data_IF_993299103193
#
_entry.id   IF_993299103193
#
_cell.length_a   1.000
_cell.length_b   1.000
_cell.length_c   1.000
_cell.angle_alpha   90.00
_cell.angle_beta   90.00
_cell.angle_gamma   90.00
#
_symmetry.space_group_name_H-M   'P 1'
#
loop_
_entity.id
_entity.type
_entity.pdbx_description
1 polymer ?
#
# COMPACT_ATOMS: atom_id res chain seq x y z
N UNK A 1 41.79 -2.12 21.48
CA UNK A 1 42.81 -1.03 22.15
C UNK A 1 42.61 0.29 21.13
N UNK A 2 42.21 1.44 21.13
CA UNK A 2 42.69 2.42 20.46
C UNK A 2 43.33 2.57 19.71
N UNK A 3 43.29 2.94 18.27
CA UNK A 3 42.57 4.82 17.93
C UNK A 3 43.89 5.10 17.16
N UNK A 4 44.31 6.06 16.24
CA UNK A 4 44.37 7.35 15.37
C UNK A 4 45.84 7.31 15.06
N UNK A 5 46.63 8.08 14.37
CA UNK A 5 45.99 9.41 13.53
C UNK A 5 47.10 8.85 12.44
N UNK A 6 46.78 9.38 11.37
CA UNK A 6 46.98 10.25 10.14
C UNK A 6 47.98 11.26 10.25
N UNK A 7 48.30 11.78 8.30
CA UNK A 7 49.34 12.31 7.75
C UNK A 7 50.59 12.29 8.09
N UNK A 8 51.23 12.45 6.71
CA UNK A 8 52.01 13.84 6.37
C UNK A 8 52.44 13.70 5.12
N UNK A 9 51.72 13.85 3.81
CA UNK A 9 52.91 14.65 2.57
C UNK A 9 54.30 15.05 2.82
N UNK A 10 55.13 14.89 2.05
CA UNK A 10 56.00 15.50 1.28
C UNK A 10 57.14 14.94 0.40
N UNK A 11 57.65 15.73 -0.75
CA UNK A 11 58.70 15.60 -1.31
C UNK A 11 59.32 14.14 -2.17
N UNK A 12 59.45 13.88 -3.04
CA UNK A 12 60.55 14.11 -4.32
C UNK A 12 61.65 14.52 -4.06
N UNK A 13 62.49 13.32 -4.23
CA UNK A 13 63.96 13.32 -4.97
C UNK A 13 64.66 12.08 -4.88
N UNK A 14 64.55 11.06 -6.03
CA UNK A 14 65.78 10.61 -6.41
C UNK A 14 65.77 10.57 -7.60
N UNK A 15 66.72 11.07 -8.52
CA UNK A 15 67.42 10.48 -10.00
C UNK A 15 68.10 9.92 -10.22
N UNK A 16 68.01 8.61 -10.08
CA UNK A 16 69.01 7.70 -11.15
C UNK A 16 68.75 7.64 -12.89
N UNK A 17 70.12 8.64 -13.48
CA UNK A 17 70.13 8.54 -14.52
C UNK A 17 70.31 7.33 -15.13
N UNK A 18 69.13 7.09 -16.21
CA UNK A 18 70.37 5.80 -17.37
C UNK A 18 70.11 6.70 -18.26
N UNK A 19 71.49 6.25 -19.23
CA UNK A 19 71.72 7.12 -20.21
C UNK A 19 71.62 6.09 -21.45
N UNK A 20 70.74 6.07 -22.11
CA UNK A 20 70.34 5.93 -23.36
C UNK A 20 70.71 6.19 -24.49
N UNK A 21 71.19 6.23 -25.52
CA UNK A 21 71.49 6.92 -26.46
C UNK A 21 70.82 7.29 -27.77
N UNK A 22 70.47 8.60 -28.28
CA UNK A 22 69.59 9.09 -29.06
C UNK A 22 69.84 8.18 -30.83
N UNK A 23 68.55 8.02 -31.29
CA UNK A 23 67.76 7.56 -32.64
C UNK A 23 66.92 8.51 -32.67
N UNK A 24 66.79 8.97 -33.92
CA UNK A 24 66.06 10.44 -34.45
C UNK A 24 64.52 9.95 -34.26
N UNK A 25 63.48 10.16 -33.77
CA UNK A 25 62.50 10.48 -33.92
C UNK A 25 61.86 12.08 -33.12
N UNK A 26 62.54 12.81 -33.25
CA UNK A 26 62.00 14.12 -32.19
C UNK A 26 61.91 15.20 -33.05
N UNK A 27 61.99 15.46 -34.45
CA UNK A 27 62.08 16.44 -35.76
C UNK A 27 59.95 16.34 -35.92
N UNK A 28 59.51 15.54 -35.99
CA UNK A 28 58.35 15.29 -36.00
C UNK A 28 57.16 15.88 -35.22
N UNK A 29 57.47 16.05 -33.84
CA UNK A 29 56.53 16.03 -32.85
C UNK A 29 56.64 17.24 -32.19
N UNK A 30 57.23 18.53 -32.40
CA UNK A 30 57.50 19.30 -32.01
C UNK A 30 56.74 20.35 -33.28
N UNK A 31 56.70 19.91 -34.43
CA UNK A 31 55.86 20.39 -35.59
C UNK A 31 54.65 20.08 -35.44
N UNK A 32 53.63 19.16 -34.75
CA UNK A 32 52.80 18.42 -34.45
C UNK A 32 51.67 19.35 -33.38
N UNK A 33 52.96 19.75 -32.22
CA UNK A 33 52.53 20.67 -31.04
C UNK A 33 52.26 22.37 -31.29
N UNK A 34 53.38 22.60 -32.17
CA UNK A 34 53.11 23.64 -32.74
C UNK A 34 51.89 24.00 -33.71
N UNK A 35 51.22 23.34 -34.05
CA UNK A 35 49.86 23.22 -35.08
C UNK A 35 48.80 23.18 -34.30
N UNK A 36 49.11 22.55 -33.38
CA UNK A 36 47.78 22.61 -31.78
C UNK A 36 47.78 23.55 -31.55
N UNK A 37 48.65 24.25 -31.10
CA UNK A 37 48.98 25.47 -29.74
C UNK A 37 48.56 27.30 -30.73
N UNK A 38 48.64 26.65 -32.21
CA UNK A 38 47.82 27.86 -33.19
C UNK A 38 46.28 27.78 -33.14
N UNK A 39 45.63 27.17 -32.70
CA UNK A 39 43.98 27.52 -32.86
C UNK A 39 43.37 27.57 -31.44
N UNK A 40 44.02 28.26 -30.66
CA UNK A 40 43.13 29.09 -29.54
C UNK A 40 43.92 30.61 -29.38
N UNK A 41 43.54 31.32 -30.29
CA UNK A 41 43.22 32.69 -30.42
C UNK A 41 41.89 32.58 -29.98
N UNK A 42 41.08 33.14 -28.79
CA UNK A 42 39.73 33.71 -28.78
C UNK A 42 39.50 35.11 -29.45
N UNK A 43 39.02 34.64 -31.27
CA UNK A 43 38.58 35.53 -32.06
C UNK A 43 37.59 36.50 -31.04
N UNK A 44 37.36 37.72 -30.80
CA UNK A 44 36.85 38.29 -30.10
C UNK A 44 36.23 38.70 -31.25
N UNK A 45 34.86 38.13 -31.33
CA UNK A 45 33.35 38.41 -31.80
C UNK A 45 33.26 39.70 -31.37
N UNK A 46 33.82 40.90 -32.23
CA UNK A 46 32.50 41.88 -31.52
C UNK A 46 31.34 41.79 -31.64
N UNK A 47 30.81 42.01 -30.45
CA UNK A 47 29.29 41.98 -30.37
C UNK A 47 28.63 43.06 -30.85
N UNK A 48 28.09 42.58 -32.34
CA UNK A 48 27.14 42.82 -33.03
C UNK A 48 25.90 42.92 -32.47
N UNK A 49 24.69 44.24 -32.32
CA UNK A 49 23.84 43.90 -31.40
C UNK A 49 22.93 42.72 -31.14
N UNK A 50 23.18 42.19 -29.88
CA UNK A 50 22.32 41.46 -29.65
C UNK A 50 20.81 41.70 -30.49
N UNK A 51 19.90 40.85 -30.98
CA UNK A 51 18.51 41.31 -31.73
C UNK A 51 17.65 40.86 -29.93
N UNK A 52 17.14 42.12 -29.72
CA UNK A 52 16.16 41.71 -28.60
C UNK A 52 15.22 40.27 -29.30
N UNK A 53 15.23 39.26 -28.03
CA UNK A 53 14.40 37.99 -28.87
C UNK A 53 15.10 36.65 -29.23
N UNK A 54 16.28 36.62 -29.39
CA UNK A 54 17.03 35.50 -29.71
C UNK A 54 16.37 34.41 -29.31
N UNK A 55 15.13 33.62 -29.70
CA UNK A 55 14.85 32.46 -28.95
C UNK A 55 16.06 31.55 -29.11
N UNK A 56 16.31 31.01 -28.09
CA UNK A 56 17.85 30.02 -28.27
C UNK A 56 16.50 28.66 -27.85
N UNK A 57 17.02 27.55 -28.77
CA UNK A 57 16.15 26.45 -28.49
C UNK A 57 16.47 25.74 -27.06
N UNK A 58 15.48 25.39 -26.21
CA UNK A 58 15.40 24.55 -25.03
C UNK A 58 16.46 23.60 -24.98
N UNK A 59 17.32 23.47 -23.63
CA UNK A 59 18.46 22.38 -23.67
C UNK A 59 17.94 21.74 -23.32
N UNK A 60 17.44 20.56 -24.01
CA UNK A 60 16.61 18.96 -23.80
C UNK A 60 17.44 17.95 -24.68
N UNK A 61 17.67 16.79 -23.94
CA UNK A 61 18.43 15.86 -24.52
C UNK A 61 17.76 15.46 -26.22
N UNK A 62 18.20 14.46 -26.65
CA UNK A 62 16.98 14.41 -28.18
C UNK A 62 16.52 13.14 -27.69
N UNK A 63 15.15 12.97 -28.08
CA UNK A 63 14.43 11.58 -28.49
C UNK A 63 14.73 10.35 -28.91
N UNK A 64 15.24 10.57 -29.91
CA UNK A 64 15.52 8.78 -30.54
C UNK A 64 17.08 8.83 -30.29
N UNK A 65 18.10 9.27 -29.67
CA UNK A 65 19.24 8.60 -29.57
C UNK A 65 19.00 7.22 -28.50
N UNK A 66 20.15 6.39 -28.41
CA UNK A 66 19.79 5.25 -27.25
C UNK A 66 20.76 5.83 -26.49
N UNK A 67 20.80 6.62 -25.46
CA UNK A 67 21.41 7.11 -24.28
C UNK A 67 20.20 7.45 -23.05
N UNK A 68 21.06 7.23 -22.11
CA UNK A 68 20.50 7.42 -20.76
C UNK A 68 19.23 8.44 -20.70
N UNK A 69 20.06 9.81 -20.88
CA UNK A 69 19.01 10.96 -21.27
C UNK A 69 17.99 10.82 -22.24
N UNK A 70 18.28 10.33 -23.39
CA UNK A 70 17.09 10.09 -24.30
C UNK A 70 15.99 9.21 -23.59
N UNK A 71 16.34 8.02 -22.81
CA UNK A 71 15.39 7.29 -22.31
C UNK A 71 14.64 8.11 -21.25
N UNK A 72 15.02 8.81 -20.69
CA UNK A 72 14.46 9.88 -19.65
C UNK A 72 13.66 11.23 -19.98
N UNK A 73 14.08 11.25 -21.18
CA UNK A 73 12.99 12.07 -21.81
C UNK A 73 11.96 11.71 -22.64
N UNK A 74 11.90 10.67 -22.74
CA UNK A 74 11.01 9.58 -23.28
C UNK A 74 10.08 8.78 -22.58
N UNK A 75 10.61 8.82 -21.13
CA UNK A 75 9.69 8.86 -19.80
C UNK A 75 8.75 9.64 -19.57
N UNK A 76 9.30 10.94 -19.78
CA UNK A 76 8.62 12.16 -18.94
C UNK A 76 7.18 12.58 -20.53
N UNK A 77 7.89 12.28 -21.64
CA UNK A 77 6.94 12.69 -22.62
C UNK A 77 5.96 11.62 -22.33
N UNK A 78 6.10 10.51 -22.13
CA UNK A 78 5.07 9.47 -21.34
C UNK A 78 4.30 9.71 -19.90
N UNK A 79 4.75 10.32 -19.10
CA UNK A 79 4.20 10.89 -18.11
C UNK A 79 3.29 11.98 -18.28
N UNK A 80 3.87 12.90 -18.86
CA UNK A 80 2.90 14.15 -19.63
C UNK A 80 1.79 14.00 -20.35
N UNK A 81 1.74 13.17 -21.09
CA UNK A 81 0.81 11.84 -21.79
C UNK A 81 -0.51 11.56 -20.77
N UNK A 82 0.07 10.52 -19.92
CA UNK A 82 -0.43 10.06 -18.66
C UNK A 82 -1.43 11.35 -17.83
N UNK A 83 -0.96 12.12 -17.81
CA UNK A 83 -1.59 13.53 -16.64
C UNK A 83 -2.24 14.19 -17.23
N UNK A 84 -1.99 14.75 -18.70
CA UNK A 84 -3.43 14.93 -19.99
C UNK A 84 -4.39 14.14 -19.77
N UNK A 85 -4.51 12.66 -19.80
CA UNK A 85 -5.28 11.58 -19.85
C UNK A 85 -6.47 11.66 -19.22
N UNK A 86 -7.69 11.10 -19.54
CA UNK A 86 -9.08 10.78 -18.95
C UNK A 86 -8.28 10.02 -17.81
N UNK A 87 -9.23 9.45 -16.55
CA UNK A 87 -9.57 8.88 -15.62
C UNK A 87 -8.87 7.27 -16.35
N UNK A 88 -10.00 7.02 -17.09
CA UNK A 88 -10.11 5.47 -18.02
C UNK A 88 -8.80 4.90 -18.82
N UNK A 89 -8.26 6.04 -19.87
CA UNK A 89 -7.56 6.00 -20.43
C UNK A 89 -6.64 6.12 -19.66
N UNK A 90 -5.95 6.67 -18.61
CA UNK A 90 -4.56 7.13 -17.16
C UNK A 90 -4.66 5.81 -16.80
N UNK A 91 -5.69 5.02 -16.64
CA UNK A 91 -5.43 3.23 -15.98
C UNK A 91 -4.88 2.33 -16.84
N UNK A 92 -6.05 2.84 -18.07
CA UNK A 92 -5.38 1.62 -19.43
C UNK A 92 -3.59 1.80 -20.03
N UNK A 93 -3.25 3.65 -19.99
CA UNK A 93 -1.78 3.73 -20.16
C UNK A 93 -1.20 2.97 -19.01
N UNK A 94 -1.42 2.99 -18.24
CA UNK A 94 -0.51 2.37 -16.43
C UNK A 94 -0.51 1.71 -16.72
N UNK A 95 -1.23 0.11 -16.92
CA UNK A 95 -1.43 -0.96 -17.17
C UNK A 95 -1.34 -1.71 -18.07
N UNK A 96 -1.14 -1.04 -19.60
CA UNK A 96 -1.26 -1.30 -20.65
C UNK A 96 0.34 -2.37 -20.70
N UNK A 97 1.45 -2.01 -20.62
CA UNK A 97 2.79 -2.52 -20.72
C UNK A 97 2.77 -3.65 -19.55
N UNK A 98 2.57 -5.09 -19.92
CA UNK A 98 2.80 -6.37 -19.00
C UNK A 98 4.51 -6.63 -19.15
N UNK A 99 4.80 -7.23 -17.93
CA UNK A 99 6.28 -7.22 -17.39
C UNK A 99 5.69 -8.08 -16.27
N UNK A 100 7.47 -8.82 -16.03
CA UNK A 100 7.42 -9.69 -14.65
C UNK A 100 7.24 -8.76 -13.72
N UNK A 101 5.92 -9.76 -12.70
CA UNK A 101 5.97 -8.25 -11.32
C UNK A 101 5.77 -9.30 -10.53
N UNK A 102 5.86 -9.14 -8.92
CA UNK A 102 5.87 -9.88 -7.62
C UNK A 102 4.00 -9.93 -7.50
N UNK A 103 3.74 -11.32 -7.28
CA UNK A 103 2.63 -11.03 -6.68
C UNK A 103 2.59 -11.80 -5.37
N UNK A 104 1.79 -10.21 -4.81
CA UNK A 104 1.33 -10.39 -3.04
C UNK A 104 0.18 -11.00 -2.67
N UNK A 105 0.35 -11.96 -2.00
CA UNK A 105 -1.03 -12.65 -1.54
C UNK A 105 -0.98 -12.10 -0.14
N UNK A 106 -2.56 -10.97 0.29
CA UNK A 106 -2.62 -10.83 1.36
C UNK A 106 -2.48 -11.71 2.23
N UNK A 107 -3.57 -13.25 2.00
CA UNK A 107 -3.20 -14.35 3.18
C UNK A 107 -2.07 -15.28 2.78
N UNK A 108 -1.22 -14.88 3.46
CA UNK A 108 0.52 -15.84 3.25
C UNK A 108 0.80 -16.57 4.05
N UNK A 109 1.08 -17.44 3.75
CA UNK A 109 2.17 -18.42 5.14
C UNK A 109 3.62 -17.59 5.38
N UNK A 110 4.13 -16.27 4.74
CA UNK A 110 5.29 -16.21 4.64
C UNK A 110 5.62 -16.04 6.33
N UNK A 111 6.76 -15.91 7.12
CA UNK A 111 6.79 -15.46 8.32
C UNK A 111 7.65 -14.09 8.46
N UNK A 112 7.03 -13.07 8.97
CA UNK A 112 7.29 -11.47 9.53
C UNK A 112 6.76 -10.54 8.06
N UNK A 113 5.63 -11.38 7.79
CA UNK A 113 5.17 -10.61 6.12
C UNK A 113 5.05 -9.28 6.45
N UNK A 114 4.48 -9.11 7.71
CA UNK A 114 4.25 -7.61 7.64
C UNK A 114 5.28 -6.51 7.70
N UNK A 115 6.26 -6.53 8.36
CA UNK A 115 7.63 -6.17 8.10
C UNK A 115 7.68 -5.57 6.27
N UNK A 116 7.42 -7.19 5.89
CA UNK A 116 7.99 -7.16 4.26
C UNK A 116 6.92 -6.36 3.32
N UNK A 117 5.34 -6.26 3.90
CA UNK A 117 4.59 -5.39 3.15
C UNK A 117 4.41 -4.22 3.52
N UNK A 118 4.88 -3.85 4.64
CA UNK A 118 5.24 -2.64 5.27
C UNK A 118 5.92 -1.84 4.45
N UNK A 119 7.40 -2.33 4.24
CA UNK A 119 8.44 -2.13 3.81
C UNK A 119 7.82 -1.54 1.87
N UNK A 120 7.13 -2.96 1.28
CA UNK A 120 6.30 -2.44 0.15
C UNK A 120 5.37 -1.67 -0.40
N UNK A 121 4.83 -0.93 0.64
CA UNK A 121 3.42 -0.29 0.58
C UNK A 121 4.14 1.10 1.49
N UNK A 122 5.19 1.43 2.01
CA UNK A 122 5.69 2.14 2.51
C UNK A 122 4.82 3.21 4.04
N UNK A 123 4.14 1.85 4.08
CA UNK A 123 3.39 2.06 5.68
C UNK A 123 4.16 1.49 7.17
N UNK A 124 3.37 2.74 7.88
CA UNK A 124 3.63 2.64 9.40
C UNK A 124 2.67 2.09 10.03
N UNK A 125 3.33 1.24 10.95
CA UNK A 125 1.96 0.37 11.83
C UNK A 125 2.14 1.25 13.54
N UNK A 126 1.12 1.11 13.84
CA UNK A 126 0.34 1.79 14.96
C UNK A 126 -0.24 0.53 15.75
N UNK A 127 -0.12 0.07 16.83
CA UNK A 127 -0.65 -0.85 17.84
C UNK A 127 -1.93 0.02 18.70
N UNK A 128 -2.93 -0.27 18.68
CA UNK A 128 -4.57 0.20 18.87
C UNK A 128 -5.32 1.21 17.96
N UNK A 129 -6.46 1.35 17.83
CA UNK A 129 -7.22 2.46 16.87
C UNK A 129 -7.15 3.86 16.97
N UNK A 130 -7.20 4.31 16.20
CA UNK A 130 -7.09 5.98 16.29
C UNK A 130 -8.51 6.36 17.37
N UNK A 131 -7.70 8.19 17.68
CA UNK A 131 -8.40 8.67 18.70
C UNK A 131 -9.93 8.89 18.57
N UNK A 132 -10.63 8.73 17.12
CA UNK A 132 -11.91 8.60 17.32
C UNK A 132 -12.57 7.58 17.44
N UNK A 133 -12.10 6.41 17.72
CA UNK A 133 -12.14 5.41 18.31
C UNK A 133 -12.64 4.96 19.86
N UNK A 134 -11.72 5.89 20.19
CA UNK A 134 -10.86 5.52 21.85
C UNK A 134 -11.52 7.04 23.07
N UNK A 135 -12.24 7.70 22.21
CA UNK A 135 -13.18 8.89 23.60
C UNK A 135 -14.01 7.86 24.19
N UNK A 136 -14.49 7.16 24.06
CA UNK A 136 -15.55 6.39 25.56
C UNK A 136 -14.80 6.01 26.57
N UNK A 137 -13.36 6.04 26.73
CA UNK A 137 -12.96 5.79 28.12
C UNK A 137 -12.73 6.74 28.80
N UNK A 138 -12.59 7.65 28.46
CA UNK A 138 -12.23 9.08 29.06
C UNK A 138 -12.49 10.25 28.79
N UNK A 139 -12.81 11.10 29.30
CA UNK A 139 -13.26 13.02 28.83
C UNK A 139 -13.74 13.41 27.71
N UNK A 140 -15.33 13.67 27.90
CA UNK A 140 -15.99 14.57 27.16
C UNK A 140 -15.27 15.87 27.00
N UNK A 141 -15.64 16.18 25.48
CA UNK A 141 -15.51 17.54 25.02
C UNK A 141 -16.34 17.71 23.62
N UNK A 142 -17.19 18.36 23.83
CA UNK A 142 -18.13 18.64 23.23
C UNK A 142 -17.93 19.31 21.60
N UNK A 143 -18.66 18.76 20.77
CA UNK A 143 -18.55 18.82 19.19
C UNK A 143 -18.30 17.68 18.25
N UNK A 144 -19.18 16.40 18.07
CA UNK A 144 -19.50 15.62 16.96
C UNK A 144 -20.75 15.08 17.75
N UNK A 145 -21.53 15.38 16.81
CA UNK A 145 -23.33 14.77 17.26
C UNK A 145 -23.14 13.24 17.85
N UNK A 146 -23.15 12.90 18.85
CA UNK A 146 -23.60 11.83 19.32
C UNK A 146 -24.67 11.14 19.37
N UNK A 147 -25.04 10.08 18.84
CA UNK A 147 -26.36 9.70 19.69
C UNK A 147 -26.58 9.70 20.69
N UNK A 148 -27.62 9.74 21.15
CA UNK A 148 -28.08 10.00 22.53
C UNK A 148 -27.49 8.66 23.34
N UNK A 149 -27.42 8.56 24.64
CA UNK A 149 -26.96 7.60 25.09
C UNK A 149 -27.79 6.11 25.15
N UNK A 150 -29.23 6.33 25.28
CA UNK A 150 -29.80 5.36 25.29
C UNK A 150 -30.09 4.85 24.05
N UNK A 151 -29.60 5.47 22.35
CA UNK A 151 -29.48 4.64 21.44
C UNK A 151 -28.80 4.01 21.16
N UNK A 152 -27.48 4.14 21.73
CA UNK A 152 -26.79 3.05 21.67
C UNK A 152 -26.90 1.99 22.14
N UNK A 153 -27.42 2.11 23.71
CA UNK A 153 -27.49 0.37 24.33
C UNK A 153 -28.61 -0.28 23.23
N UNK A 154 -30.07 0.28 22.67
CA UNK A 154 -30.93 -0.59 21.57
C UNK A 154 -30.06 -0.76 20.87
N UNK A 155 -29.32 -0.08 20.34
CA UNK A 155 -28.19 -0.11 19.04
C UNK A 155 -27.23 -1.93 19.48
N UNK A 156 -26.39 -1.96 21.09
CA UNK A 156 -25.91 -3.08 21.10
C UNK A 156 -26.79 -4.01 21.29
N UNK A 157 -27.67 -3.84 22.29
CA UNK A 157 -29.08 -5.28 22.49
C UNK A 157 -29.42 -5.69 20.86
N UNK A 158 -30.05 -4.99 20.17
CA UNK A 158 -29.92 -5.69 18.42
C UNK A 158 -29.20 -6.30 18.13
N UNK A 159 -27.95 -5.79 18.20
CA UNK A 159 -26.50 -6.34 17.50
C UNK A 159 -25.81 -8.00 18.23
N UNK A 160 -26.29 -7.84 19.82
CA UNK A 160 -26.18 -8.43 20.44
C UNK A 160 -27.18 -9.79 19.86
N UNK A 161 -28.99 -9.80 20.01
CA UNK A 161 -29.47 -10.69 19.59
C UNK A 161 -29.13 -11.56 18.15
N UNK A 162 -28.91 -10.37 17.22
CA UNK A 162 -28.41 -10.66 15.92
C UNK A 162 -27.48 -11.77 15.83
N UNK A 163 -26.35 -11.04 16.40
CA UNK A 163 -25.37 -12.04 16.75
C UNK A 163 -25.20 -13.26 17.15
N UNK A 164 -25.80 -13.26 18.08
CA UNK A 164 -26.32 -14.73 19.06
C UNK A 164 -26.93 -15.49 18.12
N UNK A 165 -28.16 -15.12 17.62
CA UNK A 165 -28.85 -15.90 16.62
C UNK A 165 -28.12 -16.21 15.58
N UNK A 166 -26.85 -15.16 14.75
CA UNK A 166 -26.04 -15.94 13.68
C UNK A 166 -25.10 -17.22 14.40
N UNK A 167 -24.64 -17.04 15.81
CA UNK A 167 -23.86 -17.89 16.01
C UNK A 167 -24.60 -19.24 16.34
N UNK A 168 -25.79 -19.17 16.74
CA UNK A 168 -26.67 -20.33 17.38
C UNK A 168 -26.95 -21.09 15.89
N UNK A 169 -26.95 -20.66 14.76
CA UNK A 169 -27.51 -20.92 13.69
C UNK A 169 -26.27 -21.98 12.99
N UNK A 170 -25.21 -21.32 13.05
CA UNK A 170 -23.31 -21.73 12.60
C UNK A 170 -23.70 -23.13 13.59
N UNK A 171 -23.65 -22.71 15.39
CA UNK A 171 -24.00 -24.36 15.76
C UNK A 171 -24.65 -25.13 15.66
N UNK A 172 -26.17 -25.05 15.42
CA UNK A 172 -26.97 -25.84 14.02
C UNK A 172 -26.55 -26.39 12.96
N UNK A 173 -26.06 -26.13 12.39
CA UNK A 173 -25.54 -26.24 11.18
C UNK A 173 -24.37 -27.35 11.60
N UNK A 174 -23.55 -26.66 12.35
CA UNK A 174 -22.65 -28.25 12.59
C UNK A 174 -22.71 -29.66 12.82
N UNK A 175 -24.24 -29.58 13.13
CA UNK A 175 -24.22 -30.42 14.37
C UNK A 175 -25.36 -31.53 13.30
N UNK A 176 -25.79 -30.28 12.37
CA UNK A 176 -27.01 -30.99 11.52
C UNK A 176 -26.56 -31.49 10.03
N UNK A 177 -25.42 -31.20 9.71
CA UNK A 177 -24.39 -31.02 8.68
C UNK A 177 -23.30 -32.13 8.53
N UNK A 178 -23.25 -32.98 7.64
CA UNK A 178 -21.60 -33.85 7.58
C UNK A 178 -20.74 -32.70 7.66
N UNK A 179 -19.84 -33.29 8.27
CA UNK A 179 -17.98 -32.50 8.57
C UNK A 179 -17.83 -31.67 6.81
N UNK A 180 -17.62 -30.85 6.56
CA UNK A 180 -17.15 -30.42 5.47
C UNK A 180 -15.70 -31.33 5.17
N UNK A 181 -15.40 -31.42 3.60
CA UNK A 181 -14.15 -31.91 3.08
C UNK A 181 -12.61 -30.89 3.65
N UNK A 182 -11.89 -31.68 3.87
CA UNK A 182 -11.24 -31.17 4.61
C UNK A 182 -10.84 -29.94 3.92
N UNK A 183 -10.43 -28.61 4.60
CA UNK A 183 -9.66 -27.18 4.37
C UNK A 183 -10.45 -26.42 3.82
N UNK A 184 -11.81 -26.71 4.23
CA UNK A 184 -12.78 -25.90 3.67
C UNK A 184 -14.00 -25.09 5.24
N UNK A 185 -13.06 -25.89 5.78
CA UNK A 185 -14.76 -25.72 7.02
C UNK A 185 -15.13 -24.06 6.97
N UNK A 186 -14.12 -23.27 7.24
CA UNK A 186 -14.06 -21.48 7.64
C UNK A 186 -14.88 -21.51 6.35
N UNK A 187 -14.70 -21.58 5.09
CA UNK A 187 -15.72 -21.10 3.73
C UNK A 187 -16.69 -21.68 3.98
N UNK A 188 -16.43 -22.95 4.06
CA UNK A 188 -18.45 -23.13 4.34
C UNK A 188 -19.57 -23.26 5.35
N UNK A 189 -18.77 -22.84 6.39
CA UNK A 189 -19.25 -22.66 7.54
C UNK A 189 -19.71 -21.63 8.08
N UNK A 190 -18.42 -20.53 8.09
CA UNK A 190 -18.52 -18.86 8.48
C UNK A 190 -17.97 -18.37 7.51
N UNK A 191 -17.96 -18.87 6.34
CA UNK A 191 -18.39 -17.85 4.75
C UNK A 191 -19.53 -17.53 4.82
N UNK A 192 -21.02 -18.39 4.59
CA UNK A 192 -22.36 -17.58 5.09
C UNK A 192 -22.71 -16.68 6.07
N UNK A 193 -22.34 -17.53 7.52
CA UNK A 193 -22.47 -17.07 8.78
C UNK A 193 -22.27 -15.27 9.00
N UNK A 194 -20.77 -15.13 8.21
CA UNK A 194 -19.94 -13.72 8.04
C UNK A 194 -21.10 -12.80 7.38
N UNK A 195 -21.41 -13.19 6.10
CA UNK A 195 -22.33 -12.89 5.10
C UNK A 195 -23.64 -12.52 5.87
N UNK A 196 -24.67 -13.69 6.48
CA UNK A 196 -25.65 -12.98 7.42
C UNK A 196 -25.08 -12.10 8.53
N UNK A 197 -24.16 -12.06 9.28
CA UNK A 197 -23.60 -10.65 10.27
C UNK A 197 -23.48 -9.68 9.49
N UNK A 198 -22.97 -9.50 7.93
CA UNK A 198 -22.95 -7.98 8.07
C UNK A 198 -23.94 -7.60 7.07
N UNK A 199 -24.61 -8.10 6.69
CA UNK A 199 -26.07 -8.05 6.11
C UNK A 199 -26.68 -7.37 7.67
N UNK A 200 -26.98 -8.06 7.82
CA UNK A 200 -28.04 -7.73 9.32
C UNK A 200 -27.59 -6.67 10.10
N UNK A 201 -26.02 -6.61 10.55
CA UNK A 201 -25.87 -5.04 11.16
C UNK A 201 -25.52 -4.54 10.23
N UNK A 202 -25.28 -4.57 8.99
CA UNK A 202 -25.89 -3.04 8.10
C UNK A 202 -26.99 -2.76 8.13
N UNK A 203 -27.71 -3.70 7.88
CA UNK A 203 -29.20 -3.37 7.83
C UNK A 203 -29.95 -2.68 9.08
N UNK A 204 -29.64 -3.38 10.26
CA UNK A 204 -30.01 -2.84 12.01
C UNK A 204 -29.47 -1.54 11.90
N UNK A 205 -27.97 -1.41 11.06
CA UNK A 205 -27.34 -0.22 11.92
C UNK A 205 -27.85 1.08 10.77
N UNK A 206 -29.28 0.75 10.08
CA UNK A 206 -29.44 1.75 9.16
C UNK A 206 -29.85 3.21 9.54
N UNK A 207 -31.05 2.47 10.48
CA UNK A 207 -31.74 3.46 11.71
C UNK A 207 -30.30 4.67 12.07
N UNK A 208 -29.67 4.31 12.86
CA UNK A 208 -28.02 5.24 13.20
C UNK A 208 -26.95 6.36 11.96
N UNK A 209 -27.63 4.79 11.08
CA UNK A 209 -26.54 5.71 9.84
C UNK A 209 -27.35 5.29 8.36
N UNK A 210 -28.02 6.63 7.96
CA UNK A 210 -28.29 6.34 6.87
C UNK A 210 -27.77 6.55 5.37
N UNK A 211 -26.05 6.28 5.37
CA UNK A 211 -25.81 6.20 4.35
C UNK A 211 -25.17 4.59 4.40
N UNK A 212 -25.74 4.06 4.85
CA UNK A 212 -25.48 2.42 4.87
C UNK A 212 -27.28 1.68 3.81
N UNK A 213 -27.81 2.77 3.87
CA UNK A 213 -28.95 2.61 3.06
C UNK A 213 -28.26 2.88 1.53
N UNK A 214 -27.57 3.84 1.52
CA UNK A 214 -27.11 4.09 0.15
C UNK A 214 -25.63 3.42 -0.19
N UNK A 215 -25.56 2.57 0.39
CA UNK A 215 -24.41 1.93 0.06
C UNK A 215 -24.46 0.62 -0.76
N UNK A 216 -23.51 -0.13 -1.61
CA UNK A 216 -23.48 -1.23 -2.59
C UNK A 216 -22.66 -2.18 -0.93
N UNK A 217 -23.29 -3.60 -0.74
CA UNK A 217 -22.73 -4.36 0.16
C UNK A 217 -22.14 -5.89 -0.93
N UNK A 218 -21.38 -5.26 -1.73
CA UNK A 218 -20.54 -6.48 -2.33
C UNK A 218 -20.04 -8.10 -1.63
N UNK A 219 -20.30 -9.10 -2.03
CA UNK A 219 -19.98 -10.41 -1.50
C UNK A 219 -19.27 -11.22 -2.53
N UNK A 220 -18.10 -11.74 -1.60
CA UNK A 220 -16.53 -12.02 -2.66
C UNK A 220 -16.55 -10.96 -3.90
N UNK A 221 -16.02 -9.80 -3.76
CA UNK A 221 -15.93 -9.16 -4.74
C UNK A 221 -14.40 -9.02 -5.07
N UNK A 222 -13.72 -8.86 -6.25
CA UNK A 222 -12.24 -8.70 -6.53
C UNK A 222 -11.42 -7.87 -5.90
N UNK A 223 -10.25 -7.79 -5.81
CA UNK A 223 -10.07 -6.01 -5.28
C UNK A 223 -8.34 -6.12 -5.90
N UNK A 224 -8.47 -5.76 -6.94
CA UNK A 224 -6.33 -5.55 -7.50
C UNK A 224 -6.21 -4.04 -7.52
N UNK A 225 -4.63 -4.34 -6.73
CA UNK A 225 -4.02 -3.28 -7.22
C UNK A 225 -2.17 -3.24 -7.68
N UNK A 226 -2.27 -2.67 -8.66
CA UNK A 226 -0.83 -2.49 -9.55
C UNK A 226 -0.20 -1.11 -8.85
N UNK A 227 1.33 -1.34 -8.54
CA UNK A 227 2.18 -0.06 -8.28
C UNK A 227 3.54 -0.53 -8.80
N UNK A 228 5.08 0.13 -8.22
CA UNK A 228 5.98 0.18 -8.61
C UNK A 228 6.62 0.50 -7.05
N UNK A 229 7.58 0.26 -6.49
CA UNK A 229 8.58 0.29 -5.38
C UNK A 229 9.97 -0.20 -5.37
N UNK A 230 10.78 0.86 -5.53
CA UNK A 230 11.72 0.61 -5.80
C UNK A 230 13.18 -0.43 -7.34
N UNK A 231 13.99 -0.43 -7.27
CA UNK A 231 14.70 -0.48 -8.27
C UNK A 231 15.77 -2.02 -8.48
N UNK A 232 15.93 -2.73 -8.82
CA UNK A 232 16.91 -3.07 -8.84
C UNK A 232 18.03 -3.69 -10.32
N UNK A 233 19.23 -4.13 -10.48
CA UNK A 233 19.84 -4.19 -11.63
C UNK A 233 19.88 -6.04 -11.80
N UNK A 234 19.77 -6.15 -13.02
CA UNK A 234 19.08 -7.27 -13.67
C UNK A 234 20.48 -8.28 -13.37
N UNK A 235 20.77 -9.40 -12.86
CA UNK A 235 21.88 -10.15 -13.06
C UNK A 235 22.62 -10.67 -13.82
N UNK A 236 21.32 -11.66 -14.36
CA UNK A 236 21.80 -12.58 -15.60
C UNK A 236 20.83 -11.78 -17.24
N UNK A 237 21.47 -12.86 -18.00
CA UNK A 237 20.52 -13.06 -19.60
C UNK A 237 20.96 -11.78 -19.95
N UNK A 238 20.82 -11.83 -21.22
CA UNK A 238 20.74 -10.59 -22.14
C UNK A 238 20.62 -9.36 -22.16
N UNK A 239 19.66 -9.26 -20.94
CA UNK A 239 19.30 -7.62 -20.40
C UNK A 239 20.13 -7.38 -19.05
N UNK A 240 21.35 -8.05 -18.63
CA UNK A 240 21.98 -7.89 -17.28
C UNK A 240 22.98 -6.29 -17.71
N UNK A 241 22.69 -5.74 -16.29
CA UNK A 241 23.31 -4.64 -15.68
C UNK A 241 21.84 -3.20 -15.98
N UNK A 242 21.06 -3.61 -16.58
CA UNK A 242 19.98 -2.52 -17.02
C UNK A 242 19.40 -2.32 -15.40
N UNK A 243 19.00 -1.14 -15.32
CA UNK A 243 18.03 -0.70 -14.05
C UNK A 243 16.43 -1.18 -14.44
N UNK A 244 15.70 -2.06 -13.64
CA UNK A 244 14.62 -2.47 -13.98
C UNK A 244 13.56 -1.59 -12.35
N UNK A 245 12.68 -1.47 -12.38
CA UNK A 245 11.70 -1.33 -11.48
C UNK A 245 11.28 -2.67 -10.87
N UNK A 246 10.72 -2.75 -9.52
CA UNK A 246 10.10 -3.97 -9.03
C UNK A 246 8.85 -3.22 -9.13
N UNK A 247 7.74 -4.21 -9.97
CA UNK A 247 6.38 -4.13 -9.94
C UNK A 247 5.72 -5.12 -9.36
N UNK A 248 4.77 -4.87 -8.47
CA UNK A 248 4.07 -5.43 -7.49
C UNK A 248 2.33 -5.32 -7.97
N UNK A 249 1.72 -6.49 -7.69
CA UNK A 249 0.17 -6.65 -8.14
C UNK A 249 0.15 -7.36 -6.80
N UNK A 250 -1.55 -7.06 -6.01
CA UNK A 250 -2.03 -7.43 -4.98
C UNK A 250 -3.33 -8.08 -5.98
N UNK A 251 -3.53 -9.18 -5.58
CA UNK A 251 -4.83 -9.78 -6.00
C UNK A 251 -5.48 -10.40 -4.78
N UNK A 252 -6.74 -9.76 -4.35
CA UNK A 252 -6.83 -10.04 -3.33
C UNK A 252 -8.49 -10.47 -3.51
N UNK A 253 -9.65 -10.89 -2.41
CA UNK A 253 -11.12 -11.24 -2.76
C UNK A 253 -11.42 -11.15 -1.43
N UNK A 254 -11.56 -10.63 -1.05
CA UNK A 254 -12.34 -10.27 0.62
C UNK A 254 -13.54 -10.89 0.93
N UNK A 255 -14.26 -11.43 1.90
CA UNK A 255 -14.94 -11.92 2.05
C UNK A 255 -16.93 -11.36 1.65
N UNK A 256 -16.50 -9.86 2.19
CA UNK A 256 -17.71 -8.94 2.01
C UNK A 256 -16.97 -7.53 1.47
N UNK A 257 -17.59 -6.42 1.40
CA UNK A 257 -17.30 -5.10 1.19
C UNK A 257 -18.00 -4.48 1.34
N UNK A 258 -18.27 -2.76 1.98
CA UNK A 258 -19.18 -2.06 1.93
C UNK A 258 -18.51 -1.01 1.21
N UNK A 259 -19.19 -0.31 0.21
CA UNK A 259 -18.83 0.88 -0.72
C UNK A 259 -19.73 1.68 -0.73
N UNK A 260 -19.15 3.38 -0.63
CA UNK A 260 -19.79 4.34 -0.07
C UNK A 260 -19.77 5.10 -1.29
N UNK A 261 -20.82 6.44 -1.20
CA UNK A 261 -20.48 7.32 -2.21
C UNK A 261 -19.86 8.74 -1.84
N UNK A 262 -19.45 8.78 -0.82
CA UNK A 262 -18.87 9.76 -0.06
C UNK A 262 -17.28 9.19 0.65
N UNK A 263 -16.55 9.97 0.59
CA UNK A 263 -15.01 9.32 1.39
C UNK A 263 -15.27 9.46 2.58
N UNK A 264 -14.78 8.39 3.59
CA UNK A 264 -14.85 8.33 4.99
C UNK A 264 -13.58 9.98 5.61
N UNK A 265 -13.41 10.21 6.78
CA UNK A 265 -13.10 11.39 7.23
C UNK A 265 -12.26 10.70 7.71
N UNK A 266 -10.68 11.83 7.38
CA UNK A 266 -8.99 11.43 7.92
C UNK A 266 -9.02 10.91 9.38
N UNK A 267 -8.27 10.26 9.91
CA UNK A 267 -7.52 9.56 11.07
C UNK A 267 -6.74 10.70 11.82
N UNK A 268 -6.15 10.57 11.20
CA UNK A 268 -4.50 11.93 11.36
C UNK A 268 -4.53 12.47 10.39
N UNK A 269 -3.96 13.26 10.52
CA UNK A 269 -3.08 14.62 9.59
C UNK A 269 -2.10 13.76 8.88
N UNK A 270 -2.19 14.72 7.72
CA UNK A 270 -1.07 13.91 6.51
C UNK A 270 0.62 14.46 7.25
N UNK A 271 0.26 15.27 8.21
CA UNK A 271 2.40 15.24 8.81
C UNK A 271 2.42 14.44 9.28
N UNK A 272 1.67 14.01 10.61
CA UNK A 272 1.66 13.34 11.66
C UNK A 272 2.16 11.85 11.18
N UNK A 273 2.81 11.73 9.35
CA UNK A 273 3.06 10.76 9.33
C UNK A 273 4.50 10.86 8.74
N UNK A 274 4.46 11.74 9.32
CA UNK A 274 6.69 11.96 8.96
C UNK A 274 7.23 11.17 9.41
N UNK A 275 7.31 11.42 10.84
CA UNK A 275 7.77 10.79 11.91
C UNK A 275 8.03 9.48 12.16
N UNK A 276 7.00 8.62 11.83
CA UNK A 276 6.89 7.88 12.02
C UNK A 276 8.00 6.58 11.16
N UNK A 277 8.18 5.84 11.78
CA UNK A 277 9.36 4.54 11.61
C UNK A 277 8.46 3.47 10.69
N UNK A 278 9.25 3.39 9.22
CA UNK A 278 8.87 2.45 8.38
C UNK A 278 9.91 0.96 8.42
N UNK A 279 9.87 -0.03 8.46
CA UNK A 279 10.69 -1.34 8.44
C UNK A 279 11.55 -0.95 7.11
N UNK A 280 12.52 -0.98 6.68
CA UNK A 280 13.27 -1.09 5.58
C UNK A 280 13.80 -2.50 5.53
N UNK A 281 13.83 -3.27 4.76
CA UNK A 281 13.76 -4.24 4.09
C UNK A 281 15.22 -4.39 3.27
N UNK A 282 16.77 -4.86 3.36
CA UNK A 282 18.02 -4.67 2.91
C UNK A 282 17.77 -5.66 1.74
N UNK A 283 17.18 -6.85 1.85
CA UNK A 283 16.99 -7.89 0.84
C UNK A 283 16.56 -7.94 -0.41
N UNK A 284 16.55 -8.64 -1.08
CA UNK A 284 15.77 -8.61 -2.55
C UNK A 284 14.74 -9.65 -1.68
N UNK A 285 13.35 -8.76 -2.40
CA UNK A 285 12.22 -9.39 -2.64
C UNK A 285 11.75 -11.01 -3.34
N UNK A 286 12.24 -11.49 -3.39
CA UNK A 286 12.76 -12.98 -4.13
C UNK A 286 13.28 -13.74 -2.81
N UNK A 287 13.38 -13.15 -1.52
CA UNK A 287 13.95 -14.20 -0.07
C UNK A 287 12.67 -14.44 0.88
N UNK A 288 11.42 -13.78 -0.13
CA UNK A 288 10.13 -14.22 0.78
C UNK A 288 9.86 -15.58 -0.27
N UNK A 289 8.70 -16.02 -0.02
CA UNK A 289 8.24 -17.36 -0.60
C UNK A 289 7.05 -16.33 -1.55
N UNK A 290 7.57 -15.16 -2.25
CA UNK A 290 7.09 -15.00 -3.44
C UNK A 290 7.45 -15.10 -4.58
N UNK A 291 6.94 -15.07 -5.87
CA UNK A 291 7.13 -15.55 -7.16
C UNK A 291 6.80 -14.28 -8.24
N UNK A 292 7.37 -13.87 -8.78
CA UNK A 292 7.34 -13.25 -10.05
C UNK A 292 6.57 -14.15 -11.06
N UNK A 293 5.29 -13.34 -11.59
CA UNK A 293 4.31 -13.43 -12.96
C UNK A 293 4.19 -12.53 -13.81
N UNK A 294 3.68 -12.99 -14.64
CA UNK A 294 3.51 -11.86 -16.08
C UNK A 294 1.73 -12.64 -16.52
N UNK A 295 1.53 -11.38 -16.49
CA UNK A 295 -0.16 -10.91 -16.93
C UNK A 295 -0.69 -9.49 -16.86
N UNK A 296 -2.00 -9.82 -16.76
CA UNK A 296 -2.72 -8.57 -17.26
C UNK A 296 -2.25 -7.74 -15.89
N UNK A 297 -2.30 -6.53 -15.61
CA UNK A 297 -2.10 -5.37 -14.60
C UNK A 297 -3.39 -4.73 -14.46
N UNK A 298 -4.21 -5.15 -13.16
CA UNK A 298 -5.51 -5.18 -13.15
C UNK A 298 -5.58 -3.80 -11.75
N UNK A 299 -6.32 -2.84 -12.03
CA UNK A 299 -6.86 -1.83 -10.93
C UNK A 299 -7.66 -2.20 -11.05
N UNK A 300 -8.61 -2.48 -9.96
CA UNK A 300 -9.96 -2.64 -9.32
C UNK A 300 -10.46 -2.86 -8.42
N UNK A 301 -11.78 -2.22 -8.19
CA UNK A 301 -12.24 -1.56 -6.74
C UNK A 301 -13.35 -2.66 -5.93
N UNK A 302 -13.46 -3.67 -7.33
CA UNK A 302 -14.96 -4.30 -7.05
C UNK A 302 -16.11 -3.72 -7.89
N UNK A 303 -16.13 -2.16 -8.59
CA UNK A 303 -16.66 -2.34 -9.03
C UNK A 303 -16.17 -1.40 -10.25
N UNK A 304 -16.46 -1.52 -12.13
CA UNK A 304 -15.46 -0.69 -12.86
C UNK A 304 -15.88 0.58 -12.99
N UNK A 305 -15.87 1.82 -13.42
CA UNK A 305 -16.00 3.19 -13.64
C UNK A 305 -17.01 3.54 -14.76
N UNK A 306 -18.01 4.05 -14.81
CA UNK A 306 -18.19 4.67 -13.37
C UNK A 306 -19.54 4.50 -12.91
N UNK A 307 -18.73 3.70 -11.49
CA UNK A 307 -19.85 3.36 -10.15
C UNK A 307 -19.57 4.66 -9.60
N UNK A 308 -21.30 5.11 -9.11
CA UNK A 308 -21.17 6.04 -7.84
C UNK A 308 -20.82 6.06 -6.72
N UNK A 309 -20.45 4.68 -6.56
CA UNK A 309 -20.17 4.13 -5.01
C UNK A 309 -18.32 3.92 -5.03
N UNK A 310 -18.34 4.73 -5.29
CA UNK A 310 -16.11 5.16 -5.77
C UNK A 310 -15.27 4.57 -4.54
N UNK A 311 -15.96 4.82 -3.20
CA UNK A 311 -14.79 4.90 -2.24
C UNK A 311 -15.58 3.57 -0.94
N UNK A 312 -14.62 2.90 -0.32
CA UNK A 312 -14.22 1.92 0.71
C UNK A 312 -14.76 2.38 1.94
N UNK A 313 -15.63 1.83 2.18
CA UNK A 313 -15.79 1.96 4.10
C UNK A 313 -15.27 0.79 4.56
N UNK A 314 -16.06 0.07 4.63
CA UNK A 314 -15.16 -1.35 5.27
C UNK A 314 -15.13 -2.69 4.72
N UNK A 315 -14.46 -3.53 4.95
CA UNK A 315 -13.50 -4.71 4.37
C UNK A 315 -14.08 -5.98 5.52
N UNK A 316 -14.53 -6.93 5.72
CA UNK A 316 -14.79 -7.83 5.94
C UNK A 316 -13.87 -8.86 5.63
N UNK A 317 -13.28 -9.66 5.87
CA UNK A 317 -11.79 -10.89 5.49
C UNK A 317 -11.60 -12.47 6.52
N UNK A 318 -12.32 -13.26 5.85
CA UNK A 318 -12.01 -14.19 6.55
C UNK A 318 -10.97 -15.56 6.66
N UNK A 319 -10.27 -15.60 7.57
CA UNK A 319 -8.82 -16.41 7.81
C UNK A 319 -9.28 -18.09 7.25
N UNK A 320 -8.68 -18.43 6.01
CA UNK A 320 -9.06 -19.69 5.80
C UNK A 320 -8.39 -20.51 6.83
N UNK A 321 -9.27 -21.98 6.67
CA UNK A 321 -8.27 -22.80 7.25
C UNK A 321 -7.16 -23.60 7.85
N UNK A 322 -5.97 -22.83 6.16
CA UNK A 322 -4.82 -23.18 6.28
C UNK A 322 -3.88 -22.40 7.37
N UNK A 323 -4.47 -21.58 7.78
CA UNK A 323 -3.96 -19.78 8.54
C UNK A 323 -5.03 -19.77 10.03
N UNK A 324 -6.13 -20.76 10.18
CA UNK A 324 -6.52 -21.40 11.54
C UNK A 324 -5.97 -21.55 12.50
N UNK A 325 -5.71 -20.96 13.80
CA UNK A 325 -4.94 -20.50 15.12
C UNK A 325 -4.98 -21.87 15.75
N UNK A 326 -5.97 -22.91 15.68
CA UNK A 326 -5.68 -24.45 16.00
C UNK A 326 -4.39 -24.83 15.56
N UNK A 327 -4.27 -24.64 13.88
CA UNK A 327 -2.97 -25.23 12.94
C UNK A 327 -1.76 -24.45 13.28
N UNK A 328 -1.57 -23.35 13.08
CA UNK A 328 -0.89 -22.43 13.59
C UNK A 328 -0.12 -23.07 15.03
N UNK A 329 -0.71 -22.84 15.66
CA UNK A 329 -0.55 -23.41 17.76
C UNK A 329 -0.11 -24.99 17.32
N UNK A 330 -0.17 -26.22 16.35
CA UNK A 330 0.20 -27.39 16.25
C UNK A 330 1.36 -27.08 15.69
N UNK A 331 1.29 -26.26 14.62
CA UNK A 331 2.90 -26.22 14.29
C UNK A 331 3.94 -25.17 14.88
N UNK A 332 3.42 -25.17 15.33
CA UNK A 332 4.26 -24.46 16.62
C UNK A 332 4.87 -23.06 16.29
N UNK A 333 3.79 -22.37 15.80
CA UNK A 333 3.46 -20.62 14.81
C UNK A 333 2.56 -20.01 15.34
N UNK A 334 2.41 -19.87 16.74
CA UNK A 334 1.61 -19.20 17.83
C UNK A 334 1.82 -17.60 17.09
N UNK A 335 3.08 -17.04 17.57
CA UNK A 335 3.98 -15.99 17.12
C UNK A 335 3.93 -14.88 15.80
N UNK A 336 3.25 -16.13 14.64
CA UNK A 336 2.99 -15.81 13.88
C UNK A 336 1.55 -15.47 12.95
N UNK A 337 0.37 -15.64 13.93
CA UNK A 337 -0.85 -15.15 14.38
C UNK A 337 -1.12 -13.73 14.08
N UNK A 338 -0.55 -12.94 14.93
CA UNK A 338 -1.20 -11.92 14.70
C UNK A 338 -0.18 -11.24 13.68
N UNK A 339 0.75 -11.75 13.51
CA UNK A 339 1.38 -11.09 11.78
C UNK A 339 1.19 -11.40 10.57
N UNK A 340 0.42 -12.46 10.53
CA UNK A 340 -0.34 -13.15 9.28
C UNK A 340 -1.55 -11.89 9.36
N UNK A 341 -2.49 -11.92 10.68
CA UNK A 341 -3.52 -10.61 10.03
C UNK A 341 -3.11 -9.18 9.80
N UNK A 342 -2.05 -8.77 10.49
CA UNK A 342 -1.30 -7.45 9.76
C UNK A 342 -1.01 -7.53 8.66
N UNK A 343 -0.09 -8.55 8.47
CA UNK A 343 0.34 -8.68 6.89
C UNK A 343 -1.28 -8.49 5.81
N UNK A 344 -1.97 -9.21 6.29
CA UNK A 344 -3.29 -9.58 5.43
C UNK A 344 -3.85 -7.95 5.26
N UNK A 345 -3.84 -7.37 6.30
CA UNK A 345 -4.80 -5.89 6.41
C UNK A 345 -4.10 -4.75 5.90
N UNK A 346 -2.42 -4.95 6.05
CA UNK A 346 -1.29 -3.69 5.03
C UNK A 346 -2.07 -4.35 3.53
N UNK A 347 -2.05 -5.07 3.09
CA UNK A 347 -1.97 -5.87 1.71
C UNK A 347 -3.46 -5.42 1.29
N UNK A 348 -4.74 -5.45 1.39
CA UNK A 348 -6.04 -5.29 1.18
C UNK A 348 -6.24 -4.14 1.58
N UNK A 349 -6.29 -3.42 2.68
CA UNK A 349 -6.29 -2.04 2.27
C UNK A 349 -5.54 -0.97 1.63
N UNK A 350 -4.15 -1.08 1.51
CA UNK A 350 -3.46 -0.75 0.38
C UNK A 350 -3.89 -1.00 -0.92
N UNK A 351 -4.40 -2.10 -1.17
CA UNK A 351 -4.44 -2.56 -2.09
C UNK A 351 -6.25 -1.61 -2.77
N UNK A 352 -7.02 -1.89 -1.91
CA UNK A 352 -8.21 -1.20 -2.01
C UNK A 352 -8.29 0.52 -1.87
N UNK A 353 -7.59 0.88 -0.69
CA UNK A 353 -7.19 2.62 -0.76
C UNK A 353 -6.23 3.45 -1.73
N UNK A 354 -5.43 2.24 -2.97
CA UNK A 354 -4.70 2.30 -4.15
C UNK A 354 -5.63 2.21 -5.13
N UNK A 355 -6.01 1.80 -5.49
CA UNK A 355 -7.05 1.55 -6.48
C UNK A 355 -8.52 2.86 -6.46
N UNK A 356 -8.99 2.84 -5.20
CA UNK A 356 -9.57 3.84 -5.35
C UNK A 356 -9.06 5.45 -5.88
N UNK A 357 -7.97 5.47 -4.91
CA UNK A 357 -7.31 6.93 -5.51
C UNK A 357 -6.82 6.91 -7.06
N UNK A 358 -6.87 5.65 -7.77
CA UNK A 358 -6.49 5.57 -8.96
C UNK A 358 -7.49 6.18 -10.00
N UNK A 359 -8.85 5.46 -9.43
CA UNK A 359 -10.19 5.86 -10.25
C UNK A 359 -10.63 7.51 -9.73
N UNK A 360 -10.02 8.26 -8.62
CA UNK A 360 -9.77 9.66 -8.86
C UNK A 360 -8.68 10.38 -9.89
N UNK A 361 -8.04 9.60 -10.16
CA UNK A 361 -6.83 9.84 -11.30
C UNK A 361 -5.39 10.39 -10.11
N UNK A 362 -5.72 9.94 -9.11
CA UNK A 362 -4.30 9.84 -8.51
C UNK A 362 -3.29 8.81 -8.63
N UNK A 363 -1.88 9.12 -8.93
CA UNK A 363 -1.26 7.90 -9.22
C UNK A 363 0.42 8.43 -8.78
N UNK A 364 1.58 7.38 -9.35
CA UNK A 364 2.36 7.77 -8.57
C UNK A 364 3.22 9.08 -8.78
N UNK A 365 2.88 10.16 -10.36
CA UNK A 365 3.37 11.28 -10.23
C UNK A 365 2.47 12.40 -10.01
N UNK A 366 1.05 11.60 -9.68
CA UNK A 366 0.46 13.08 -9.54
C UNK A 366 -0.40 12.51 -7.97
N UNK A 367 0.77 12.89 -7.24
CA UNK A 367 0.41 12.27 -5.27
C UNK A 367 -0.82 12.69 -4.90
N UNK A 368 -1.15 11.87 -3.73
CA UNK A 368 -3.03 12.77 -3.00
C UNK A 368 -2.60 13.56 -2.55
N UNK A 369 -3.66 14.92 -2.96
CA UNK A 369 -3.97 15.94 -2.20
C UNK A 369 -4.80 15.88 -0.96
N UNK A 370 -5.61 14.71 -0.40
CA UNK A 370 -6.62 14.19 0.44
C UNK A 370 -6.17 12.88 0.82
N UNK A 371 -6.12 12.47 2.03
CA UNK A 371 -5.85 10.89 2.14
C UNK A 371 -7.09 10.13 2.08
N UNK A 372 -6.36 8.71 1.53
CA UNK A 372 -7.98 7.56 1.39
C UNK A 372 -7.88 6.87 2.37
N UNK A 373 -9.18 6.80 3.29
CA UNK A 373 -9.39 6.00 5.08
C UNK A 373 -10.35 4.76 4.01
N UNK A 374 -9.93 3.49 4.97
CA UNK A 374 -10.69 2.24 4.40
C UNK A 374 -10.29 1.44 6.40
N UNK A 375 -11.21 0.84 6.28
CA UNK A 375 -11.38 0.11 7.15
C UNK A 375 -11.24 -1.58 7.32
N UNK A 376 -11.23 -2.62 7.47
CA UNK A 376 -11.26 -3.62 7.73
C UNK A 376 -11.29 -4.50 9.06
N UNK A 377 -11.95 -5.83 8.86
CA UNK A 377 -12.43 -6.57 10.24
C UNK A 377 -11.93 -8.15 9.42
N UNK A 378 -10.78 -8.55 10.18
CA UNK A 378 -10.60 -10.08 9.94
C UNK A 378 -10.88 -10.79 10.91
N UNK A 379 -11.85 -11.89 10.44
CA UNK A 379 -11.53 -12.62 11.74
C UNK A 379 -11.89 -14.06 11.15
N UNK A 380 -11.32 -15.00 12.82
CA UNK A 380 -11.28 -16.77 11.77
C UNK A 380 -13.07 -17.46 12.51
N UNK A 381 -13.74 -16.66 12.95
CA UNK A 381 -14.93 -16.65 13.18
C UNK A 381 -15.70 -16.69 15.21
N UNK A 382 -14.29 -16.57 15.36
CA UNK A 382 -14.19 -16.92 16.54
C UNK A 382 -13.48 -14.89 17.41
N UNK A 383 -12.28 -15.06 17.11
CA UNK A 383 -11.08 -14.08 16.84
C UNK A 383 -12.07 -12.95 16.26
N UNK A 384 -12.10 -11.73 16.57
CA UNK A 384 -11.48 -10.01 15.51
C UNK A 384 -10.49 -9.52 15.70
N UNK A 385 -10.13 -8.67 14.56
CA UNK A 385 -9.02 -7.92 14.55
C UNK A 385 -9.87 -6.76 13.60
N UNK A 386 -9.38 -5.89 14.46
CA UNK A 386 -9.67 -4.33 13.79
C UNK A 386 -8.57 -3.43 12.74
N UNK A 387 -8.59 -3.05 11.95
CA UNK A 387 -7.52 -2.22 11.59
C UNK A 387 -8.62 -1.33 10.78
N UNK A 388 -7.57 0.26 10.87
CA UNK A 388 -7.95 1.16 10.08
C UNK A 388 -6.80 1.46 9.15
N UNK A 389 -6.64 1.89 7.90
CA UNK A 389 -5.89 2.24 7.09
C UNK A 389 -5.76 3.75 6.56
N UNK A 390 -4.99 4.47 6.42
CA UNK A 390 -5.05 5.73 5.75
C UNK A 390 -3.52 5.83 4.78
N UNK A 391 -4.15 5.86 3.28
CA UNK A 391 -3.28 5.92 2.54
C UNK A 391 -2.95 7.39 2.39
N UNK A 392 -1.69 8.05 2.92
CA UNK A 392 -1.32 9.49 2.52
C UNK A 392 -0.30 9.54 1.55
N UNK A 393 0.00 8.69 0.78
CA UNK A 393 1.36 8.24 -0.42
C UNK A 393 0.86 7.32 -1.46
N UNK A 394 0.95 7.97 -2.70
CA UNK A 394 1.14 6.94 -3.81
C UNK A 394 2.20 6.61 -4.44
N UNK A 395 3.05 7.78 -4.36
CA UNK A 395 4.47 8.31 -4.72
C UNK A 395 5.49 7.22 -4.75
N UNK A 396 5.34 6.17 -4.80
CA UNK A 396 6.27 5.09 -4.05
C UNK A 396 7.48 4.36 -5.31
N UNK A 397 7.63 4.95 -6.22
CA UNK A 397 8.76 4.62 -7.29
C UNK A 397 9.71 5.62 -6.96
N UNK A 398 11.06 4.91 -7.28
CA UNK A 398 12.52 5.90 -7.02
C UNK A 398 12.52 7.22 -7.39
N UNK A 399 11.98 7.31 -8.93
CA UNK A 399 11.61 8.93 -8.91
C UNK A 399 11.08 10.18 -7.96
N UNK A 400 10.39 9.38 -7.48
CA UNK A 400 8.95 10.30 -6.33
C UNK A 400 9.11 10.03 -5.23
N UNK A 401 10.31 9.31 -5.35
CA UNK A 401 10.04 8.89 -3.10
C UNK A 401 10.99 9.72 -2.54
N UNK A 402 12.31 10.24 -3.61
CA UNK A 402 13.29 10.86 -3.25
C UNK A 402 13.15 12.07 -1.95
N UNK A 403 11.84 12.71 -2.28
CA UNK A 403 11.93 14.09 -1.55
C UNK A 403 10.08 13.59 -0.43
N UNK A 404 9.93 12.70 -0.74
CA UNK A 404 9.03 12.43 -0.03
C UNK A 404 8.68 12.16 1.28
N UNK A 405 7.98 12.62 2.48
CA UNK A 405 8.20 12.72 3.98
C UNK A 405 7.45 11.60 4.28
N UNK A 406 6.08 11.99 3.41
CA UNK A 406 4.85 10.83 3.58
C UNK A 406 4.85 9.88 3.56
N UNK A 407 4.24 9.06 4.70
CA UNK A 407 4.27 7.58 4.68
C UNK A 407 2.71 7.32 5.06
N UNK A 408 2.06 6.06 4.39
CA UNK A 408 0.74 5.24 5.09
C UNK A 408 1.05 5.00 6.27
N UNK A 409 -0.25 4.97 6.86
CA UNK A 409 -0.50 4.66 8.33
C UNK A 409 -1.36 3.46 7.94
N UNK A 410 -1.21 2.40 9.12
CA UNK A 410 -2.38 1.56 9.41
C UNK A 410 -2.55 1.56 10.93
N UNK A 411 -3.68 1.54 11.74
CA UNK A 411 -3.42 1.58 12.91
C UNK A 411 -4.58 -0.18 12.90
N UNK A 412 -3.88 -1.05 13.90
CA UNK A 412 -4.90 -2.40 14.47
C UNK A 412 -4.64 -2.75 15.96
N UNK A 413 -5.60 -3.46 16.22
CA UNK A 413 -6.20 -4.21 17.54
C UNK A 413 -4.92 -5.07 17.02
N UNK A 414 -4.61 -6.40 18.40
CA UNK A 414 -4.42 -7.89 18.64
C UNK A 414 -5.57 -8.40 18.42
N UNK A 415 -6.21 -9.18 18.05
CA UNK A 415 -7.28 -10.40 18.25
C UNK A 415 -7.85 -10.20 19.65
N UNK A 416 -9.42 -10.22 19.39
CA UNK A 416 -10.25 -10.28 20.10
C UNK A 416 -11.46 -11.01 20.37
N UNK A 417 -11.22 -12.17 21.54
CA UNK A 417 -12.70 -13.04 21.27
C UNK A 417 -13.59 -12.44 21.28
N UNK A 418 -14.79 -12.77 20.79
CA UNK A 418 -16.46 -12.34 20.72
C UNK A 418 -17.01 -13.02 21.51
N UNK A 419 -17.05 -14.39 21.91
CA UNK A 419 -17.10 -14.93 22.54
C UNK A 419 -16.30 -16.77 23.29
N UNK A 420 -16.88 -16.46 25.00
CA UNK A 420 -16.43 -18.23 25.32
C UNK A 420 -16.60 -19.28 24.86
N UNK A 421 -18.09 -19.84 24.85
CA UNK A 421 -18.28 -21.09 24.64
C UNK A 421 -19.65 -20.69 24.48
N UNK A 422 -20.43 -22.01 23.57
CA UNK A 422 -21.85 -22.13 23.56
C UNK A 422 -22.11 -22.94 24.16
N UNK A 423 -23.08 -22.75 25.65
CA UNK A 423 -23.44 -23.65 25.86
C UNK A 423 -25.47 -24.27 26.39
N UNK A 424 -25.55 -25.28 26.39
CA UNK A 424 -27.14 -25.24 26.43
C UNK A 424 -27.82 -24.47 25.30
N UNK A 425 -27.49 -24.32 24.25
CA UNK A 425 -28.31 -23.80 23.17
C UNK A 425 -27.98 -22.04 23.37
N UNK A 426 -27.48 -21.48 24.26
CA UNK A 426 -26.87 -19.74 24.75
C UNK A 426 -25.46 -19.34 24.11
N UNK A 427 -25.17 -18.42 23.86
CA UNK A 427 -23.55 -18.30 23.51
C UNK A 427 -23.33 -17.65 25.36
N UNK A 428 -22.17 -17.97 25.59
CA UNK A 428 -21.51 -17.70 27.20
C UNK A 428 -20.64 -17.05 26.41
N UNK A 429 -20.28 -15.54 27.80
CA UNK A 429 -19.50 -14.56 27.71
C UNK A 429 -19.53 -13.98 26.56
N UNK A 430 -20.43 -13.39 25.86
CA UNK A 430 -20.05 -12.42 25.14
C UNK A 430 -19.65 -11.17 25.16
N UNK A 431 -18.33 -10.82 24.49
CA UNK A 431 -18.05 -9.96 24.95
C UNK A 431 -18.21 -8.57 24.32
N UNK A 432 -19.41 -7.71 25.07
CA UNK A 432 -19.51 -6.51 24.37
C UNK A 432 -18.58 -5.49 23.70
N UNK A 433 -17.40 -5.14 24.07
CA UNK A 433 -16.51 -4.19 23.44
C UNK A 433 -16.63 -4.54 21.93
N UNK A 434 -16.06 -6.17 21.56
CA UNK A 434 -16.10 -6.32 20.26
C UNK A 434 -17.13 -6.39 19.65
N UNK A 435 -18.44 -5.98 20.34
CA UNK A 435 -19.44 -5.51 19.70
C UNK A 435 -19.85 -4.31 19.25
N UNK A 436 -18.84 -3.50 20.40
CA UNK A 436 -19.49 -2.33 20.37
C UNK A 436 -18.25 -1.81 19.15
N UNK A 437 -17.19 -2.61 18.81
CA UNK A 437 -16.29 -1.64 18.17
C UNK A 437 -16.30 -2.27 16.50
N UNK A 438 -17.56 -3.13 16.27
CA UNK A 438 -18.02 -3.58 15.38
C UNK A 438 -19.00 -2.66 14.70
N UNK A 439 -19.50 -2.03 15.96
CA UNK A 439 -20.80 -1.10 15.57
C UNK A 439 -20.29 0.31 15.14
N UNK A 440 -19.11 0.72 16.00
CA UNK A 440 -18.26 1.67 16.20
C UNK A 440 -17.87 2.31 14.41
N UNK A 441 -17.50 1.09 14.05
CA UNK A 441 -16.56 0.56 12.36
C UNK A 441 -18.14 1.41 11.35
N UNK A 442 -18.73 0.45 11.61
CA UNK A 442 -20.43 0.46 10.94
C UNK A 442 -21.03 1.65 10.55
N UNK A 443 -20.99 2.30 12.31
CA UNK A 443 -21.45 4.04 12.16
C UNK A 443 -20.35 4.96 11.84
N UNK A 444 -19.33 4.59 11.54
CA UNK A 444 -18.69 5.99 10.86
C UNK A 444 -18.97 6.46 9.32
N UNK A 445 -19.00 7.87 9.49
CA UNK A 445 -19.57 8.60 8.82
C UNK A 445 -18.95 9.94 8.23
N UNK A 446 -18.60 10.12 6.43
CA UNK A 446 -18.45 11.26 5.79
C UNK A 446 -18.88 12.83 7.11
N UNK A 447 -17.52 13.53 6.97
CA UNK A 447 -17.66 14.53 7.49
C UNK A 447 -18.65 15.22 6.49
N UNK A 448 -19.68 15.99 6.99
CA UNK A 448 -20.52 16.68 6.39
C UNK A 448 -19.65 18.31 5.60
N UNK A 449 -19.67 18.72 4.10
CA UNK A 449 -19.11 19.91 3.95
C UNK A 449 -19.85 20.79 5.01
N UNK A 450 -19.10 21.27 5.52
CA UNK A 450 -19.71 22.86 6.24
C UNK A 450 -20.11 23.67 5.02
N UNK A 451 -22.05 23.64 5.00
CA UNK A 451 -22.56 24.31 4.30
C UNK A 451 -22.38 25.91 4.38
#
# INVERSE_FOLDING_TARGET
MNKEKQLYHMFIDTGRAITIKHGGARTAALAFYQKLLLFDKPKAYAHQGRPEGARVPSVVASLTAKSKSAEERREEDRIQQKCAASVEDKISLITSLQRMKYVIYPQTFARNADRWYQHFTKTAYISGLPHIFTTIEGKTTPESTSPTPGCVDDALADARELISRVILQQRWWHVQKRRPFLYREQELVFGPLLRNLVSGLTHSLTKFNPLLLQSSLDLSPHVHFYWRRGQRIIPKGHRKGRIEPHRFQIDDNPHSQIRITQPLPQFASMEDSYELEVPEVTCAPDMLPMFRRQYENHIYTGAKLPDPACYGHTQFHLVPDRYHRDRMTRNQQSDQIEVFLRANAVASLFAWTGAQAMYQGFWSHQDLTRPFVSQAIITDGKFFSFFCYQLNTVALSVQTDVDNPRKNLLWGTESLPLYDDIQNGEVVGMNDDVVKLLIQFLTNQPQQPLK
#
